data_IF_687637993685
#
_entry.id   IF_687637993685
#
_cell.length_a   1.000
_cell.length_b   1.000
_cell.length_c   1.000
_cell.angle_alpha   90.00
_cell.angle_beta   90.00
_cell.angle_gamma   90.00
#
_symmetry.space_group_name_H-M   'P 1'
#
loop_
_entity.id
_entity.type
_entity.pdbx_description
1 polymer ?
#
# COMPACT_ATOMS: atom_id res chain seq x y z
N UNK A 1 -8.71 2.52 -25.89
CA UNK A 1 -7.28 1.63 -26.30
C UNK A 1 -7.00 1.74 -25.17
N UNK A 2 -6.78 2.32 -24.30
CA UNK A 2 -5.50 2.23 -23.36
C UNK A 2 -5.27 1.26 -22.24
N UNK A 3 -7.35 0.66 -21.92
CA UNK A 3 -7.13 0.32 -21.12
C UNK A 3 -7.41 -1.64 -21.23
N UNK A 4 -7.53 -1.97 -22.51
CA UNK A 4 -7.23 -3.23 -23.54
C UNK A 4 -6.08 -3.69 -23.45
N UNK A 5 -4.42 -2.60 -23.78
CA UNK A 5 -3.19 -2.39 -23.32
C UNK A 5 -3.01 -3.11 -21.92
N UNK A 6 -3.48 -2.47 -21.03
CA UNK A 6 -3.53 -2.79 -19.48
C UNK A 6 -3.88 -4.16 -19.51
N UNK A 7 -4.76 -4.79 -19.90
CA UNK A 7 -5.56 -5.72 -19.96
C UNK A 7 -4.37 -7.70 -20.62
N UNK A 8 -4.42 -6.65 -22.38
CA UNK A 8 -2.70 -7.48 -22.20
C UNK A 8 -1.62 -7.50 -21.52
N UNK A 9 -1.43 -6.86 -21.18
CA UNK A 9 0.36 -6.80 -20.02
C UNK A 9 0.03 -7.67 -19.24
N UNK A 10 -1.58 -7.48 -18.11
CA UNK A 10 -1.53 -8.14 -17.29
C UNK A 10 -1.73 -9.49 -17.03
N UNK A 11 -2.11 -10.06 -18.61
CA UNK A 11 -2.93 -10.93 -18.51
C UNK A 11 -1.06 -11.85 -19.32
N UNK A 12 -0.90 -11.23 -19.97
CA UNK A 12 1.13 -11.48 -20.20
C UNK A 12 2.12 -11.88 -19.14
N UNK A 13 1.77 -11.14 -18.28
CA UNK A 13 2.26 -11.15 -16.72
C UNK A 13 2.12 -11.81 -15.90
N UNK A 14 1.11 -13.02 -16.42
CA UNK A 14 0.10 -14.17 -15.53
C UNK A 14 -0.43 -13.50 -13.55
N UNK A 15 -0.73 -12.14 -14.16
CA UNK A 15 -1.18 -11.53 -12.72
C UNK A 15 -2.47 -12.45 -12.62
N UNK A 16 -2.56 -13.07 -11.02
CA UNK A 16 -3.64 -13.36 -10.38
C UNK A 16 -4.76 -12.18 -10.60
N UNK A 17 -5.96 -12.87 -10.75
CA UNK A 17 -6.93 -12.10 -10.97
C UNK A 17 -7.51 -11.82 -9.56
N UNK A 18 -7.33 -12.62 -8.37
CA UNK A 18 -7.79 -12.35 -7.42
C UNK A 18 -7.10 -11.18 -6.28
N UNK A 19 -5.66 -11.05 -6.45
CA UNK A 19 -5.30 -9.81 -6.09
C UNK A 19 -5.49 -8.65 -6.81
N UNK A 20 -5.71 -8.52 -7.89
CA UNK A 20 -6.39 -7.29 -9.07
C UNK A 20 -7.81 -6.92 -8.16
N UNK A 21 -8.85 -7.91 -8.55
CA UNK A 21 -10.07 -7.68 -7.50
C UNK A 21 -10.02 -6.80 -5.92
N UNK A 22 -8.78 -7.75 -5.47
CA UNK A 22 -8.65 -7.19 -3.71
C UNK A 22 -8.44 -5.69 -3.68
N UNK A 23 -7.36 -5.83 -4.65
CA UNK A 23 -6.72 -4.16 -4.50
C UNK A 23 -7.71 -3.27 -5.27
N UNK A 24 -8.65 -3.44 -6.09
CA UNK A 24 -9.55 -2.55 -6.58
C UNK A 24 -10.62 -2.62 -5.74
N UNK A 25 -11.07 -3.48 -4.83
CA UNK A 25 -11.98 -3.23 -3.61
C UNK A 25 -11.16 -2.46 -2.34
N UNK A 26 -10.12 -2.56 -2.19
CA UNK A 26 -9.49 -1.90 -1.27
C UNK A 26 -9.24 -0.45 -1.84
N UNK A 27 -8.88 -0.35 -2.72
CA UNK A 27 -8.55 0.86 -3.32
C UNK A 27 -9.95 1.64 -3.25
N UNK A 28 -11.03 1.40 -3.47
CA UNK A 28 -12.30 2.29 -3.54
C UNK A 28 -12.96 2.33 -1.84
N UNK A 29 -12.34 1.27 -1.34
CA UNK A 29 -12.34 1.36 0.26
C UNK A 29 -11.77 3.10 1.27
N UNK A 30 -10.49 2.56 0.29
CA UNK A 30 -8.98 3.71 0.83
C UNK A 30 -10.23 5.25 0.63
N UNK A 31 -10.59 4.73 -0.65
CA UNK A 31 -10.58 6.50 -1.05
C UNK A 31 -11.81 7.69 -0.82
N UNK A 32 -12.82 6.48 -0.29
CA UNK A 32 -13.85 6.41 0.14
C UNK A 32 -13.65 7.22 1.73
N UNK A 33 -12.85 6.29 2.27
CA UNK A 33 -12.24 6.58 3.80
C UNK A 33 -10.94 7.74 3.52
N UNK A 34 -10.13 8.03 3.20
CA UNK A 34 -9.42 9.23 2.48
C UNK A 34 -10.11 10.54 2.62
N UNK A 35 -11.72 10.76 1.88
CA UNK A 35 -12.45 11.36 1.27
C UNK A 35 -13.12 11.85 2.59
N UNK A 36 -13.68 11.04 3.07
CA UNK A 36 -14.20 10.76 4.60
C UNK A 36 -13.62 11.73 5.38
N UNK A 37 -12.52 11.36 5.80
CA UNK A 37 -11.55 11.94 6.66
C UNK A 37 -11.51 13.33 6.46
N UNK A 38 -11.00 13.84 5.24
CA UNK A 38 -10.98 14.86 4.60
C UNK A 38 -11.72 15.53 4.37
N UNK A 39 -13.66 15.61 4.76
CA UNK A 39 -14.30 15.97 4.10
C UNK A 39 -14.58 16.48 6.08
N UNK A 40 -14.08 15.59 6.96
CA UNK A 40 -14.65 15.83 8.26
C UNK A 40 -13.41 17.08 8.81
N UNK A 41 -12.41 17.00 8.37
CA UNK A 41 -11.26 17.80 9.00
C UNK A 41 -11.16 18.90 7.66
N UNK A 42 -11.92 19.62 7.26
CA UNK A 42 -12.29 20.54 6.00
C UNK A 42 -11.34 20.93 5.40
N UNK A 43 -10.51 19.41 4.82
CA UNK A 43 -9.25 19.67 3.78
C UNK A 43 -8.56 19.30 4.11
N UNK A 44 -8.15 19.65 5.68
CA UNK A 44 -6.54 19.46 6.14
C UNK A 44 -6.09 18.17 6.28
N UNK A 45 -4.81 17.25 5.64
CA UNK A 45 -4.12 17.06 5.54
C UNK A 45 -3.38 16.22 6.93
N UNK A 46 -3.39 17.35 7.61
CA UNK A 46 -2.68 17.06 9.18
C UNK A 46 -3.65 15.38 9.49
N UNK A 47 -5.11 15.89 9.45
CA UNK A 47 -5.85 14.57 9.77
C UNK A 47 -5.13 13.18 9.49
N UNK A 48 -4.18 12.96 8.82
CA UNK A 48 -3.95 11.60 8.48
C UNK A 48 -2.21 11.05 9.64
N UNK A 49 -1.74 12.51 9.74
CA UNK A 49 -0.94 11.91 11.07
C UNK A 49 -1.17 13.05 12.61
N UNK A 50 -2.32 13.56 13.20
CA UNK A 50 -2.50 14.47 14.12
C UNK A 50 -2.52 13.64 15.48
N UNK A 51 -2.80 11.99 15.18
CA UNK A 51 -3.20 11.17 16.40
C UNK A 51 -2.17 10.41 16.71
N UNK A 52 -1.97 10.04 18.04
CA UNK A 52 -0.65 9.38 18.31
C UNK A 52 -1.25 7.85 18.00
N UNK A 53 -2.31 7.37 17.49
CA UNK A 53 -2.48 6.29 17.24
C UNK A 53 -2.67 6.54 15.93
N UNK A 54 -2.74 7.34 14.75
CA UNK A 54 -2.66 7.05 13.30
C UNK A 54 -0.54 7.03 13.51
N UNK A 55 0.06 7.79 14.19
CA UNK A 55 1.27 7.74 14.13
C UNK A 55 1.77 6.49 14.54
N UNK A 56 1.45 5.61 15.27
CA UNK A 56 1.75 4.52 16.17
C UNK A 56 1.12 3.36 14.80
N UNK A 57 0.34 3.96 14.31
CA UNK A 57 0.27 2.50 12.70
C UNK A 57 0.86 2.81 11.49
N UNK A 58 1.53 4.33 11.75
CA UNK A 58 2.32 4.09 10.22
C UNK A 58 3.62 3.85 10.79
N UNK A 59 4.09 3.91 11.45
CA UNK A 59 5.23 2.95 11.96
C UNK A 59 5.15 1.91 12.21
N UNK A 60 4.64 1.08 12.46
CA UNK A 60 4.14 -0.31 11.88
C UNK A 60 3.74 -0.72 10.80
N UNK A 61 3.22 -0.07 10.36
CA UNK A 61 2.90 -0.16 8.52
C UNK A 61 4.24 -0.02 7.81
N UNK A 62 4.92 0.98 8.49
CA UNK A 62 6.70 0.54 8.03
C UNK A 62 7.32 -0.56 8.46
N UNK A 63 7.14 -0.72 9.35
CA UNK A 63 8.51 -1.68 10.04
C UNK A 63 7.44 -2.90 9.55
N UNK A 64 6.56 -3.42 9.32
CA UNK A 64 6.32 -4.56 8.45
C UNK A 64 7.01 -4.28 6.95
N UNK A 65 6.85 -3.53 6.34
CA UNK A 65 7.18 -3.03 5.00
C UNK A 65 8.49 -3.48 5.09
N UNK A 66 9.41 -2.69 5.65
CA UNK A 66 10.93 -2.84 5.81
C UNK A 66 11.51 -3.94 6.06
N UNK A 67 11.05 -4.43 7.16
CA UNK A 67 11.78 -5.22 8.43
C UNK A 67 12.09 -6.62 7.31
N UNK A 68 11.11 -7.53 6.47
CA UNK A 68 11.42 -8.26 5.59
C UNK A 68 12.44 -8.09 4.41
N UNK A 69 12.52 -6.92 4.08
CA UNK A 69 13.28 -6.33 3.01
C UNK A 69 14.74 -6.27 3.68
N UNK A 70 14.85 -5.57 5.01
CA UNK A 70 16.22 -4.98 6.07
C UNK A 70 16.80 -6.59 6.29
N UNK A 71 16.09 -7.68 6.63
CA UNK A 71 16.02 -8.83 6.82
C UNK A 71 16.81 -9.75 5.96
N UNK A 72 16.15 -9.36 4.93
CA UNK A 72 16.68 -10.29 3.25
C UNK A 72 18.50 -9.59 2.81
N UNK A 73 18.33 -8.72 3.04
CA UNK A 73 20.13 -7.56 2.69
C UNK A 73 20.96 -8.36 3.92
N UNK A 74 20.60 -8.28 5.14
CA UNK A 74 21.79 -8.48 5.95
C UNK A 74 21.56 -9.91 5.90
N UNK A 75 21.07 -11.26 5.80
CA UNK A 75 21.11 -12.65 5.43
C UNK A 75 21.67 -12.73 4.56
N UNK A 76 21.55 -12.21 3.31
CA UNK A 76 22.75 -12.60 2.13
C UNK A 76 23.76 -11.72 2.21
N UNK A 77 24.40 -10.84 3.13
CA UNK A 77 25.66 -10.50 3.51
C UNK A 77 26.18 -11.44 4.36
N UNK A 78 25.53 -11.62 5.33
CA UNK A 78 25.92 -13.09 6.00
C UNK A 78 26.51 -14.40 5.20
N UNK A 79 25.87 -14.56 4.33
CA UNK A 79 26.30 -15.83 2.94
C UNK A 79 27.55 -15.76 2.45
N UNK A 80 28.03 -14.19 2.36
CA UNK A 80 29.42 -14.26 1.51
C UNK A 80 30.72 -13.63 2.49
N UNK A 81 30.85 -13.98 4.00
CA UNK A 81 31.72 -13.71 4.50
C UNK A 81 31.84 -15.07 5.31
#
# INVERSE_FOLDING_TARGET
>A
MGLGIIGYILRKFDFPLAPLILGFVLGELMESNLRRALSISQGELSILWSSNISMGLWVMSALLLILPIVRKYLFIKKHQA
#
